data_IF_737065272689
#
_entry.id   IF_737065272689
#
_cell.length_a   1.000
_cell.length_b   1.000
_cell.length_c   1.000
_cell.angle_alpha   90.00
_cell.angle_beta   90.00
_cell.angle_gamma   90.00
#
_symmetry.space_group_name_H-M   'P 1'
#
loop_
_entity.id
_entity.type
_entity.pdbx_description
1 polymer ?
#
# COMPACT_ATOMS: atom_id res chain seq x y z
N UNK A 1 4.69 2.64 -12.63
CA UNK A 1 5.00 1.78 -11.09
C UNK A 1 4.29 0.64 -11.99
N UNK A 2 5.33 -0.50 -11.87
CA UNK A 2 4.48 -2.16 -12.01
C UNK A 2 4.92 -3.16 -10.49
N UNK A 3 3.88 -3.55 -10.09
CA UNK A 3 4.05 -4.52 -8.92
C UNK A 3 3.84 -5.73 -9.76
N UNK A 4 4.73 -6.97 -9.11
CA UNK A 4 4.45 -8.11 -9.93
C UNK A 4 4.26 -8.83 -8.36
N UNK A 5 3.35 -10.25 -8.59
CA UNK A 5 3.09 -10.97 -7.82
C UNK A 5 3.72 -11.89 -7.40
N UNK A 6 3.52 -12.78 -6.63
CA UNK A 6 4.47 -14.44 -6.58
C UNK A 6 3.39 -15.57 -7.17
N UNK A 7 1.72 -15.05 -7.39
CA UNK A 7 1.06 -15.64 -8.74
C UNK A 7 1.08 -14.71 -9.82
N UNK A 8 2.31 -14.17 -10.41
CA UNK A 8 2.49 -13.97 -11.66
C UNK A 8 1.12 -13.14 -12.28
N UNK A 9 0.79 -12.52 -11.13
CA UNK A 9 -0.32 -11.90 -11.25
C UNK A 9 0.76 -10.31 -11.28
N UNK A 10 0.25 -8.77 -12.45
CA UNK A 10 0.68 -7.73 -12.52
C UNK A 10 -0.61 -6.68 -12.50
N UNK A 11 -0.02 -5.81 -11.48
CA UNK A 11 -0.88 -4.71 -11.06
C UNK A 11 0.14 -3.23 -11.59
N UNK A 12 -0.73 -2.63 -12.69
CA UNK A 12 0.27 -1.54 -13.04
C UNK A 12 -1.40 -0.55 -13.00
N UNK A 13 -1.62 0.22 -12.47
CA UNK A 13 -2.67 1.44 -12.67
C UNK A 13 -2.36 2.48 -13.56
N UNK A 14 -3.54 3.31 -13.51
CA UNK A 14 -3.29 4.41 -14.32
C UNK A 14 -2.17 5.40 -13.99
N UNK A 15 -1.83 5.21 -12.67
CA UNK A 15 -0.74 6.42 -11.88
C UNK A 15 -0.22 5.31 -10.73
N UNK A 16 0.81 6.34 -10.51
CA UNK A 16 1.63 5.26 -8.71
C UNK A 16 0.88 5.23 -7.98
N UNK A 17 -0.48 6.09 -7.68
CA UNK A 17 -1.49 5.87 -6.71
C UNK A 17 -2.25 4.90 -6.49
N UNK A 18 -2.96 4.09 -7.97
CA UNK A 18 -3.89 3.50 -8.12
C UNK A 18 -3.18 2.01 -8.24
N UNK A 19 -1.76 1.89 -8.68
CA UNK A 19 -0.82 0.69 -8.54
C UNK A 19 -0.64 0.62 -6.84
N UNK A 20 -0.35 1.60 -6.00
CA UNK A 20 -0.10 1.33 -4.65
C UNK A 20 -1.34 1.10 -4.33
N UNK A 21 -3.20 1.81 -4.41
CA UNK A 21 -4.01 1.20 -3.48
C UNK A 21 -4.48 -0.31 -4.09
N UNK A 22 -4.59 -0.76 -5.54
CA UNK A 22 -4.83 -2.25 -5.98
C UNK A 22 -3.81 -3.11 -5.04
N UNK A 23 -2.54 -2.69 -4.95
CA UNK A 23 -1.70 -3.77 -4.55
C UNK A 23 -1.99 -3.62 -2.58
N UNK A 24 -2.86 -2.84 -2.27
CA UNK A 24 -3.00 -3.24 -0.94
C UNK A 24 -4.43 -3.77 -0.88
N UNK A 25 -4.97 -3.79 -1.72
CA UNK A 25 -6.19 -4.27 -1.34
C UNK A 25 -6.11 -5.74 -1.87
N UNK A 26 -5.04 -5.63 -3.24
CA UNK A 26 -4.68 -7.43 -3.05
C UNK A 26 -3.82 -8.25 -2.28
N UNK A 27 -2.73 -7.45 -1.67
CA UNK A 27 -2.51 -7.84 0.12
C UNK A 27 -3.52 -8.55 1.05
N UNK A 28 -4.78 -7.67 0.81
CA UNK A 28 -5.77 -7.79 2.06
C UNK A 28 -5.46 -6.91 3.49
N UNK A 29 -6.33 -6.10 3.00
CA UNK A 29 -6.00 -4.31 4.44
C UNK A 29 -6.34 -4.57 5.65
N UNK A 30 -7.46 -5.82 5.60
CA UNK A 30 -7.58 -6.18 7.11
C UNK A 30 -6.41 -6.64 7.65
N UNK A 31 -5.60 -7.49 7.41
CA UNK A 31 -4.45 -8.26 7.51
C UNK A 31 -3.38 -7.27 7.36
N UNK A 32 -3.17 -5.78 7.28
CA UNK A 32 -2.46 -4.86 7.54
C UNK A 32 -3.04 -3.83 8.28
N UNK A 33 -4.01 -4.01 8.57
CA UNK A 33 -4.11 -2.92 9.49
C UNK A 33 -4.09 -3.87 10.82
N UNK A 34 -4.37 -5.19 11.02
CA UNK A 34 -3.31 -5.69 12.52
C UNK A 34 -2.17 -5.86 12.49
N UNK A 35 -1.71 -5.15 11.83
CA UNK A 35 -0.04 -5.23 11.84
C UNK A 35 0.49 -3.54 12.28
N UNK A 36 -0.54 -2.54 12.40
CA UNK A 36 -0.28 -1.47 13.16
C UNK A 36 1.13 -0.54 12.19
N UNK A 37 0.98 -0.91 11.14
CA UNK A 37 2.45 -0.10 10.30
C UNK A 37 2.16 1.39 10.64
N UNK A 38 3.33 1.96 10.39
CA UNK A 38 3.32 3.34 10.33
C UNK A 38 4.60 3.92 9.54
N UNK A 39 3.87 4.80 8.60
CA UNK A 39 5.06 5.70 8.18
C UNK A 39 5.27 6.95 8.77
N UNK A 40 6.45 7.57 8.28
CA UNK A 40 6.70 8.85 9.25
C UNK A 40 6.07 9.47 10.19
N UNK A 41 5.74 8.14 11.63
CA UNK A 41 5.09 8.55 12.76
C UNK A 41 3.43 8.96 12.15
N UNK A 42 3.03 8.48 11.12
CA UNK A 42 1.71 8.27 10.85
C UNK A 42 0.94 6.75 11.01
N UNK A 43 -0.20 6.23 11.32
CA UNK A 43 -0.47 5.26 11.04
C UNK A 43 -0.83 5.04 9.41
N UNK A 44 -0.67 3.64 9.14
CA UNK A 44 -0.85 3.34 7.66
C UNK A 44 -2.20 3.36 7.54
N UNK A 45 -3.04 2.73 8.45
CA UNK A 45 -4.91 2.54 7.59
C UNK A 45 -4.98 3.27 9.43
N UNK A 46 -5.93 4.01 9.47
CA UNK A 46 -6.70 4.01 10.21
C UNK A 46 -8.21 3.80 10.53
N UNK A 47 -9.17 3.89 11.24
CA UNK A 47 -10.86 4.07 11.21
C UNK A 47 -11.20 5.05 10.65
N UNK A 48 -11.07 6.24 11.23
CA UNK A 48 -11.37 7.55 10.64
C UNK A 48 -10.22 8.34 10.07
N UNK A 49 -10.72 9.65 9.48
CA UNK A 49 -9.75 10.11 8.43
C UNK A 49 -9.54 11.40 9.29
N UNK A 50 -7.73 10.80 9.44
CA UNK A 50 -7.26 11.75 11.04
C UNK A 50 -6.11 12.25 9.92
N UNK A 51 -5.33 12.18 8.79
CA UNK A 51 -4.43 13.00 8.30
C UNK A 51 -4.89 13.30 6.43
N UNK A 52 -4.66 14.60 6.26
CA UNK A 52 -4.30 15.10 4.76
C UNK A 52 -3.54 14.26 3.59
N UNK A 53 -4.31 13.81 2.91
CA UNK A 53 -4.25 12.79 1.64
C UNK A 53 -4.28 11.29 1.76
N UNK A 54 -5.34 10.94 2.95
CA UNK A 54 -5.85 10.02 2.94
C UNK A 54 -6.74 9.39 2.08
N UNK A 55 -6.38 8.50 1.99
CA UNK A 55 -8.13 7.56 0.79
C UNK A 55 -8.95 6.50 1.48
N UNK A 56 -9.76 6.82 1.65
CA UNK A 56 -10.82 5.57 1.75
C UNK A 56 -10.66 4.36 1.12
N UNK A 57 -10.59 3.47 1.59
CA UNK A 57 -10.01 2.24 0.85
C UNK A 57 -11.13 0.83 0.92
N UNK A 58 -12.08 0.98 2.13
CA UNK A 58 -12.84 -0.25 2.87
C UNK A 58 -13.83 0.93 4.24
N UNK A 59 -14.33 -0.52 4.66
CA UNK A 59 -15.46 0.42 5.55
C UNK A 59 -14.78 0.66 6.82
N UNK A 60 -14.80 1.87 6.99
CA UNK A 60 -13.86 2.33 8.00
C UNK A 60 -12.13 2.47 8.27
N UNK A 61 -11.93 2.32 7.04
CA UNK A 61 -10.84 2.12 6.95
C UNK A 61 -9.91 3.08 6.05
N UNK A 62 -9.05 3.75 6.50
CA UNK A 62 -8.37 5.18 5.82
C UNK A 62 -6.97 4.95 5.49
N UNK A 63 -6.07 4.63 4.47
CA UNK A 63 -4.90 4.52 4.26
C UNK A 63 -4.51 5.69 4.03
N UNK A 64 -3.25 5.49 4.56
CA UNK A 64 -2.13 7.11 4.57
C UNK A 64 -1.39 6.71 3.12
N UNK A 65 -0.99 7.81 1.85
CA UNK A 65 -1.13 7.42 0.95
C UNK A 65 0.36 8.45 0.98
N UNK A 66 1.48 7.89 0.58
CA UNK A 66 2.92 8.30 0.47
C UNK A 66 3.06 9.52 -0.62
N UNK A 67 4.01 9.96 -0.62
CA UNK A 67 3.83 11.24 -1.28
C UNK A 67 4.06 11.55 -2.73
N UNK A 68 5.29 10.62 -3.13
CA UNK A 68 6.61 10.19 -4.11
C UNK A 68 6.07 8.55 -4.67
N UNK A 69 6.20 8.81 -5.84
CA UNK A 69 6.45 7.11 -6.69
C UNK A 69 7.54 6.64 -5.33
N UNK A 70 8.34 7.05 -4.93
CA UNK A 70 9.45 5.98 -4.35
C UNK A 70 9.16 5.71 -2.62
N UNK A 71 8.41 6.51 -2.66
CA UNK A 71 8.09 6.41 -1.38
C UNK A 71 7.02 5.31 -0.82
N UNK A 72 6.05 4.88 -2.07
CA UNK A 72 4.98 4.19 -2.11
C UNK A 72 5.59 2.93 -2.69
N UNK A 73 6.84 2.76 -3.22
CA UNK A 73 7.45 1.48 -3.68
C UNK A 73 8.35 1.05 -2.37
N UNK A 74 8.98 1.61 -1.83
CA UNK A 74 9.68 1.54 -0.37
C UNK A 74 8.93 0.78 0.30
N UNK A 75 7.59 1.39 0.61
CA UNK A 75 6.31 0.91 1.80
C UNK A 75 5.74 -0.33 0.55
N UNK A 76 5.20 -0.57 -0.10
CA UNK A 76 5.56 -1.69 -1.13
C UNK A 76 6.43 -3.03 -0.47
N UNK A 77 7.74 -2.40 -0.55
CA UNK A 77 8.78 -3.57 -0.32
C UNK A 77 8.59 -3.66 1.22
N UNK A 78 8.83 -2.86 2.33
CA UNK A 78 8.05 -2.99 3.81
C UNK A 78 7.16 -3.52 4.17
N UNK A 79 5.92 -3.84 3.22
CA UNK A 79 5.13 -4.55 3.36
C UNK A 79 5.33 -6.37 3.13
N UNK A 80 6.08 -6.01 1.53
CA UNK A 80 6.44 -7.32 1.32
C UNK A 80 7.01 -8.09 2.37
N UNK A 81 8.22 -7.26 2.99
CA UNK A 81 9.09 -8.25 4.07
C UNK A 81 8.28 -8.50 5.27
N UNK A 82 7.57 -7.52 5.81
CA UNK A 82 6.32 -7.58 6.97
C UNK A 82 4.97 -9.40 6.35
N UNK A 83 4.83 -8.62 5.71
CA UNK A 83 3.79 -9.94 4.98
C UNK A 83 4.07 -11.14 4.46
N UNK A 84 5.36 -11.27 4.42
CA UNK A 84 6.73 -12.56 3.48
C UNK A 84 5.87 -12.43 2.35
N UNK A 85 5.47 -11.54 1.72
CA UNK A 85 5.38 -11.86 0.16
C UNK A 85 6.23 -11.08 -0.94
N UNK A 86 6.76 -12.25 -1.78
CA UNK A 86 8.01 -11.69 -2.63
C UNK A 86 7.71 -10.80 -3.97
N UNK A 87 7.49 -9.44 -3.35
CA UNK A 87 6.73 -8.33 -4.68
C UNK A 87 8.10 -7.85 -5.28
N UNK A 88 7.69 -7.70 -6.86
CA UNK A 88 8.97 -7.11 -7.73
C UNK A 88 8.16 -5.96 -7.26
N UNK A 89 8.96 -5.22 -7.88
CA UNK A 89 8.47 -3.72 -7.92
C UNK A 89 9.37 -2.47 -8.84
N UNK A 90 9.07 -2.23 -9.43
CA UNK A 90 9.54 -1.72 -11.17
C UNK A 90 9.19 -0.51 -10.83
N UNK A 91 9.74 0.41 -10.81
CA UNK A 91 9.48 2.12 -11.24
C UNK A 91 10.00 2.94 -12.33
N UNK A 92 9.24 2.62 -13.13
CA UNK A 92 9.07 3.34 -14.94
C UNK A 92 8.90 5.18 -14.81
#
# INVERSE_FOLDING_TARGET
>A
MLVHFPDDEFIAGDNPIDTFIQSIWKIRIDKLQRKGLNINEKSLITRNKLYKGQIQVGIEQWLTIPNTTKDKAKLLHIISSIMHIDLKITIL
#
